data_IF_624902262578
#
_entry.id   IF_624902262578
#
_cell.length_a   1.000
_cell.length_b   1.000
_cell.length_c   1.000
_cell.angle_alpha   90.00
_cell.angle_beta   90.00
_cell.angle_gamma   90.00
#
_symmetry.space_group_name_H-M   'P 1'
#
loop_
_entity.id
_entity.type
_entity.pdbx_description
1 polymer ?
#
# COMPACT_ATOMS: atom_id res chain seq x y z
N UNK A 1 26.68 35.06 -59.09
CA UNK A 1 25.28 35.44 -58.46
C UNK A 1 25.40 34.55 -57.21
N UNK A 2 25.86 35.21 -55.75
CA UNK A 2 25.45 34.62 -54.78
C UNK A 2 23.65 34.43 -54.70
N UNK A 3 23.62 33.01 -54.21
CA UNK A 3 22.20 32.84 -53.94
C UNK A 3 22.02 32.70 -52.48
N UNK A 4 20.86 33.54 -51.76
CA UNK A 4 20.97 33.78 -50.19
C UNK A 4 19.93 32.53 -50.18
N UNK A 5 20.58 31.53 -49.52
CA UNK A 5 19.08 30.23 -49.48
C UNK A 5 18.77 30.22 -48.33
N UNK A 6 16.84 30.84 -48.39
CA UNK A 6 15.59 30.64 -47.85
C UNK A 6 15.51 29.87 -46.74
N UNK A 7 15.63 30.21 -45.11
CA UNK A 7 15.73 29.06 -44.30
C UNK A 7 14.08 28.43 -44.42
N UNK A 8 13.87 27.14 -44.58
CA UNK A 8 12.89 26.17 -44.57
C UNK A 8 11.73 27.33 -43.76
N UNK A 9 10.39 27.00 -44.54
CA UNK A 9 9.22 27.61 -43.65
C UNK A 9 8.98 25.98 -42.71
N UNK A 10 9.56 25.11 -42.56
CA UNK A 10 9.18 24.30 -41.76
C UNK A 10 9.92 23.95 -40.01
N UNK A 11 11.39 24.62 -40.44
CA UNK A 11 11.71 24.85 -39.72
C UNK A 11 11.53 26.15 -38.26
N UNK A 12 10.83 27.07 -39.20
CA UNK A 12 9.88 28.36 -38.30
C UNK A 12 9.06 27.70 -37.88
N UNK A 13 8.35 26.85 -38.35
CA UNK A 13 6.66 26.38 -37.65
C UNK A 13 6.85 25.12 -36.27
N UNK A 14 8.27 24.33 -36.57
CA UNK A 14 8.63 23.92 -35.26
C UNK A 14 9.52 24.76 -34.26
N UNK A 15 10.07 25.89 -34.28
CA UNK A 15 10.36 27.18 -33.30
C UNK A 15 9.28 27.66 -32.85
N UNK A 16 8.26 27.81 -33.45
CA UNK A 16 6.81 28.21 -33.13
C UNK A 16 6.21 27.94 -31.89
N UNK A 17 6.16 26.28 -32.21
CA UNK A 17 5.23 25.11 -31.89
C UNK A 17 6.40 24.98 -30.36
N UNK A 18 7.79 24.96 -30.38
CA UNK A 18 8.66 24.35 -29.24
C UNK A 18 7.98 25.65 -28.66
N UNK A 19 8.16 26.72 -28.86
CA UNK A 19 7.70 28.11 -27.98
C UNK A 19 6.76 28.22 -27.36
N UNK A 20 5.39 27.73 -28.36
CA UNK A 20 4.21 27.46 -27.36
C UNK A 20 4.04 26.42 -26.70
N UNK A 21 5.06 25.63 -26.59
CA UNK A 21 4.98 24.64 -25.80
C UNK A 21 5.78 24.73 -24.04
N UNK A 22 6.98 26.27 -24.67
CA UNK A 22 7.07 26.68 -23.59
C UNK A 22 6.34 27.36 -22.55
N UNK A 23 5.50 28.16 -23.75
CA UNK A 23 4.37 29.18 -22.41
C UNK A 23 3.31 28.70 -21.78
N UNK A 24 2.90 27.01 -22.38
CA UNK A 24 2.01 26.70 -22.22
C UNK A 24 2.13 25.56 -20.52
N UNK A 25 3.64 25.46 -20.75
CA UNK A 25 4.39 25.01 -19.57
C UNK A 25 4.81 25.52 -18.10
N UNK A 26 4.26 26.66 -17.96
CA UNK A 26 4.97 28.26 -17.16
C UNK A 26 4.23 28.24 -16.32
N UNK A 27 3.29 27.04 -15.52
CA UNK A 27 3.20 26.55 -14.50
C UNK A 27 4.70 26.19 -13.81
N UNK A 28 5.76 26.83 -14.38
CA UNK A 28 7.45 26.65 -13.52
C UNK A 28 7.06 27.12 -11.60
N UNK A 29 6.32 26.41 -11.46
CA UNK A 29 6.60 26.34 -9.79
C UNK A 29 8.44 26.67 -9.22
N UNK A 30 7.82 27.37 -8.57
CA UNK A 30 9.66 27.91 -8.56
C UNK A 30 10.31 26.64 -7.17
N UNK A 31 10.77 25.85 -7.53
CA UNK A 31 11.04 24.72 -6.63
C UNK A 31 12.45 25.49 -6.04
N UNK A 32 13.07 25.26 -5.06
CA UNK A 32 14.14 25.93 -3.94
C UNK A 32 15.49 24.79 -4.61
N UNK A 33 16.64 24.82 -4.44
CA UNK A 33 17.39 23.99 -4.45
C UNK A 33 17.08 22.71 -4.24
N UNK A 34 17.22 21.59 -5.11
CA UNK A 34 17.24 20.41 -5.24
C UNK A 34 17.95 19.63 -3.99
N UNK A 35 17.20 18.79 -3.26
CA UNK A 35 17.48 17.95 -2.21
C UNK A 35 18.12 16.57 -1.88
N UNK A 36 19.21 15.98 -1.64
CA UNK A 36 19.40 14.71 -1.53
C UNK A 36 19.01 13.69 -0.52
N UNK A 37 17.99 12.98 -0.18
CA UNK A 37 17.80 12.02 0.83
C UNK A 37 18.85 10.50 0.75
N UNK A 38 20.08 11.27 1.57
CA UNK A 38 20.68 10.14 1.84
C UNK A 38 20.63 9.31 2.95
N UNK A 39 19.34 10.06 3.88
CA UNK A 39 19.17 9.61 4.89
C UNK A 39 17.92 8.01 4.63
N UNK A 40 17.49 8.45 3.50
CA UNK A 40 16.70 7.14 2.92
C UNK A 40 17.53 5.96 2.52
N UNK A 41 18.68 6.07 1.66
CA UNK A 41 19.52 5.18 1.30
C UNK A 41 19.55 4.08 2.49
N UNK A 42 20.31 4.97 3.95
CA UNK A 42 20.85 4.26 4.66
C UNK A 42 19.48 3.34 5.18
N UNK A 43 18.62 4.04 5.87
CA UNK A 43 17.17 3.28 6.46
C UNK A 43 16.73 1.94 5.25
N UNK A 44 16.85 2.16 3.82
CA UNK A 44 16.88 0.96 3.30
C UNK A 44 17.79 0.03 3.43
N UNK A 45 19.01 0.16 3.39
CA UNK A 45 19.83 -1.25 3.94
C UNK A 45 19.40 -1.52 4.54
N UNK A 46 19.30 -1.03 6.31
CA UNK A 46 18.93 -1.24 7.11
C UNK A 46 17.40 -2.67 7.32
N UNK A 47 16.73 -1.84 6.49
CA UNK A 47 15.23 -2.44 6.36
C UNK A 47 15.31 -3.58 5.19
N UNK A 48 15.95 -4.01 4.65
CA UNK A 48 16.40 -5.05 3.59
C UNK A 48 17.31 -6.11 3.82
N UNK A 49 17.62 -6.34 4.76
CA UNK A 49 18.69 -7.01 5.58
C UNK A 49 18.90 -8.43 5.58
N UNK A 50 18.81 -9.06 4.65
CA UNK A 50 18.64 -10.24 3.52
C UNK A 50 19.13 -9.99 2.55
N UNK A 51 18.48 -8.94 1.14
CA UNK A 51 18.50 -9.50 -0.10
C UNK A 51 18.82 -8.58 -0.44
N UNK A 52 20.28 -8.47 -1.11
CA UNK A 52 21.60 -7.15 -1.81
C UNK A 52 20.98 -7.03 -3.39
N UNK A 53 19.52 -7.66 -3.50
CA UNK A 53 19.22 -7.75 -4.89
C UNK A 53 18.50 -6.22 -5.31
N UNK A 54 17.84 -5.52 -4.09
CA UNK A 54 17.60 -3.95 -4.27
C UNK A 54 18.57 -3.01 -4.28
N UNK A 55 19.66 -3.44 -3.83
CA UNK A 55 20.71 -2.58 -3.61
C UNK A 55 21.59 -1.96 -4.75
N UNK A 56 20.69 -2.61 -6.17
CA UNK A 56 21.32 -2.13 -7.22
C UNK A 56 21.88 -0.45 -7.66
N UNK A 57 22.61 0.19 -7.38
CA UNK A 57 22.94 1.73 -7.60
C UNK A 57 21.88 2.18 -8.82
N UNK A 58 20.43 2.87 -9.21
CA UNK A 58 20.27 3.26 -10.40
C UNK A 58 19.44 2.08 -10.64
N UNK A 59 18.80 1.14 -10.61
CA UNK A 59 18.02 0.53 -10.66
C UNK A 59 16.29 0.88 -10.39
N UNK A 60 15.73 1.20 -11.24
CA UNK A 60 14.43 1.37 -11.38
C UNK A 60 13.34 0.63 -10.12
N UNK A 61 13.14 1.15 -9.06
CA UNK A 61 12.32 -0.16 -8.30
C UNK A 61 11.00 0.01 -8.84
N UNK A 62 9.71 -0.66 -8.01
CA UNK A 62 8.35 -0.26 -8.26
C UNK A 62 7.89 0.45 -6.50
N UNK A 63 7.11 1.87 -6.66
CA UNK A 63 6.75 2.37 -5.79
C UNK A 63 5.86 1.83 -4.95
N UNK A 64 4.85 1.04 -5.08
CA UNK A 64 4.19 0.20 -3.98
C UNK A 64 4.78 -0.99 -3.72
N UNK A 65 5.68 -1.46 -3.60
CA UNK A 65 6.61 -2.63 -3.13
C UNK A 65 7.30 -1.58 -2.36
N UNK A 66 8.44 -0.22 -2.29
CA UNK A 66 8.71 0.01 -1.19
C UNK A 66 8.12 0.82 -0.10
N UNK A 67 6.07 1.52 -0.86
CA UNK A 67 5.48 2.10 0.17
C UNK A 67 5.14 0.68 1.01
N UNK A 68 4.84 -0.49 0.56
CA UNK A 68 4.73 -1.71 1.37
C UNK A 68 5.87 -2.12 2.39
N UNK A 69 6.97 -2.08 2.08
CA UNK A 69 8.29 -2.43 2.44
C UNK A 69 8.19 -0.85 4.04
N UNK A 70 8.20 -0.09 3.66
CA UNK A 70 8.12 1.22 4.63
C UNK A 70 7.43 1.29 5.51
N UNK A 71 5.86 1.05 5.31
CA UNK A 71 4.82 1.25 6.04
C UNK A 71 4.82 -0.18 6.90
N UNK A 72 5.28 -1.23 6.33
CA UNK A 72 5.47 -2.43 7.43
C UNK A 72 6.58 -2.30 8.27
N UNK A 73 7.62 -1.59 8.12
CA UNK A 73 8.90 -1.61 9.15
C UNK A 73 8.56 -0.73 9.95
N UNK A 74 7.81 0.48 9.34
CA UNK A 74 6.99 1.52 10.64
C UNK A 74 6.17 1.36 11.91
N UNK A 75 4.99 0.14 10.99
CA UNK A 75 4.04 -0.60 11.79
C UNK A 75 5.13 -1.48 12.60
N UNK A 76 6.05 -2.34 12.65
CA UNK A 76 6.89 -3.13 13.68
C UNK A 76 7.30 -2.28 14.39
N UNK A 77 8.63 -1.34 14.16
CA UNK A 77 9.04 -0.12 14.73
C UNK A 77 7.92 0.04 16.21
N UNK A 78 7.08 0.57 15.68
CA UNK A 78 6.30 1.49 16.63
C UNK A 78 5.58 0.42 17.43
N UNK A 79 5.30 -0.81 17.27
CA UNK A 79 4.55 -2.11 18.13
C UNK A 79 5.95 -2.30 19.01
N UNK A 80 7.23 -2.45 18.63
CA UNK A 80 8.19 -2.28 19.04
C UNK A 80 8.42 -1.35 20.29
N UNK A 81 7.99 -0.04 20.43
CA UNK A 81 8.12 1.11 21.22
C UNK A 81 7.04 1.29 21.95
N UNK A 82 5.61 0.39 21.65
CA UNK A 82 4.92 0.29 22.35
C UNK A 82 4.67 -0.65 23.52
N UNK A 83 5.27 -1.77 23.18
CA UNK A 83 5.81 -2.54 23.90
C UNK A 83 6.81 -1.98 25.22
N UNK A 84 7.71 -1.59 25.09
CA UNK A 84 8.73 -0.69 26.11
C UNK A 84 8.09 0.20 26.57
N UNK A 85 7.16 1.15 26.00
CA UNK A 85 6.13 2.07 27.08
C UNK A 85 5.45 1.80 27.84
N UNK A 86 4.33 0.36 27.78
CA UNK A 86 3.70 -0.09 28.21
C UNK A 86 3.70 -0.85 29.44
N UNK A 87 3.49 -0.22 30.35
CA UNK A 87 3.18 -1.44 31.47
C UNK A 87 2.72 -2.28 31.86
N UNK A 88 3.84 -3.29 32.29
CA UNK A 88 2.30 -4.60 32.08
C UNK A 88 0.90 -4.44 32.51
N UNK A 89 0.10 -4.54 31.87
CA UNK A 89 -1.42 -4.61 31.52
C UNK A 89 -1.96 -5.87 32.07
N UNK A 90 -2.23 -6.66 33.48
CA UNK A 90 -3.26 -7.54 34.26
C UNK A 90 -3.50 -8.29 32.94
N UNK A 91 -3.22 -9.37 32.27
CA UNK A 91 -3.88 -9.65 30.81
C UNK A 91 -5.17 -10.25 31.34
N UNK A 92 -6.61 -9.38 30.75
CA UNK A 92 -7.93 -9.78 30.57
C UNK A 92 -7.86 -10.91 30.99
N UNK A 93 -8.69 -11.36 31.51
CA UNK A 93 -9.35 -12.93 31.54
C UNK A 93 -10.40 -13.37 30.81
N UNK A 94 -9.91 -13.48 29.45
CA UNK A 94 -10.53 -14.00 28.59
C UNK A 94 -11.43 -14.86 28.51
N UNK A 95 -12.48 -15.28 28.70
CA UNK A 95 -13.36 -16.68 29.01
C UNK A 95 -13.41 -17.06 27.29
N UNK A 96 -12.37 -17.68 27.37
CA UNK A 96 -12.32 -18.27 25.67
C UNK A 96 -11.11 -18.51 25.19
N UNK A 97 -10.66 -18.72 24.24
CA UNK A 97 -9.09 -19.16 23.37
C UNK A 97 -9.23 -18.57 22.37
N UNK A 98 -9.51 -16.85 22.18
CA UNK A 98 -9.11 -16.12 21.23
C UNK A 98 -8.00 -16.54 20.37
N UNK A 99 -7.70 -17.66 19.77
CA UNK A 99 -6.22 -17.90 19.09
C UNK A 99 -6.44 -16.60 18.19
N UNK A 100 -4.93 -15.32 18.25
CA UNK A 100 -5.07 -14.20 17.58
C UNK A 100 -4.74 -14.64 16.11
N UNK A 101 -4.33 -15.91 15.92
CA UNK A 101 -4.27 -16.19 14.18
C UNK A 101 -5.34 -17.73 13.39
N UNK A 102 -6.50 -17.42 14.77
CA UNK A 102 -6.99 -18.67 13.82
C UNK A 102 -7.05 -20.37 13.71
N UNK A 103 -5.87 -20.88 14.66
CA UNK A 103 -4.92 -21.95 14.93
C UNK A 103 -6.22 -22.77 15.52
N UNK A 104 -7.18 -23.35 14.81
CA UNK A 104 -8.64 -24.39 15.45
C UNK A 104 -7.90 -25.19 16.17
N UNK A 105 -7.69 -26.35 17.17
CA UNK A 105 -7.45 -27.52 17.09
C UNK A 105 -8.51 -28.73 16.88
N UNK A 106 -7.83 -29.73 16.07
CA UNK A 106 -8.76 -30.48 15.15
C UNK A 106 -10.01 -31.43 15.88
N UNK A 107 -10.18 -31.34 17.31
CA UNK A 107 -10.70 -32.11 18.02
C UNK A 107 -12.02 -32.02 18.47
N UNK A 108 -12.40 -30.69 17.65
CA UNK A 108 -13.88 -29.96 17.79
C UNK A 108 -14.33 -29.74 17.00
N UNK A 109 -15.20 -30.42 16.41
CA UNK A 109 -16.10 -30.30 14.72
C UNK A 109 -17.03 -29.03 14.56
N UNK A 110 -16.74 -28.09 15.29
CA UNK A 110 -17.82 -26.86 15.12
C UNK A 110 -17.11 -26.02 14.99
N UNK A 111 -16.66 -25.53 13.69
CA UNK A 111 -16.07 -24.37 13.52
C UNK A 111 -17.29 -22.92 14.25
N UNK A 112 -16.35 -22.05 15.00
CA UNK A 112 -16.67 -20.88 15.54
C UNK A 112 -17.57 -20.24 14.32
N UNK A 113 -19.15 -20.18 14.85
CA UNK A 113 -19.72 -19.02 13.75
C UNK A 113 -20.00 -17.54 14.47
N UNK A 114 -19.38 -16.33 14.09
CA UNK A 114 -20.01 -15.07 13.89
C UNK A 114 -21.56 -14.90 13.36
N UNK A 115 -22.17 -14.09 14.35
CA UNK A 115 -23.93 -13.58 14.10
C UNK A 115 -23.75 -12.29 13.57
N UNK A 116 -23.99 -12.49 12.46
CA UNK A 116 -23.96 -11.03 11.37
C UNK A 116 -25.56 -10.39 10.99
N UNK A 117 -25.47 -9.54 10.90
CA UNK A 117 -27.15 -8.93 10.10
C UNK A 117 -27.45 -9.98 8.96
N UNK A 118 -26.65 -10.40 8.20
CA UNK A 118 -26.85 -11.39 7.36
C UNK A 118 -26.72 -12.91 7.57
N UNK A 119 -26.66 -13.68 9.09
CA UNK A 119 -26.56 -14.66 9.43
C UNK A 119 -25.68 -14.97 10.30
N UNK A 120 -26.00 -16.58 10.32
CA UNK A 120 -24.48 -17.44 11.36
C UNK A 120 -23.36 -17.40 10.05
N UNK A 121 -22.01 -17.10 9.75
CA UNK A 121 -21.08 -16.97 9.14
C UNK A 121 -19.69 -17.73 9.85
N UNK A 122 -19.17 -18.58 9.21
CA UNK A 122 -17.79 -19.03 9.41
C UNK A 122 -16.57 -18.02 9.42
N UNK A 123 -15.78 -17.40 10.12
CA UNK A 123 -15.07 -15.81 10.21
C UNK A 123 -13.89 -16.18 10.72
N UNK A 124 -12.93 -15.80 9.66
CA UNK A 124 -11.36 -15.94 10.26
C UNK A 124 -11.21 -14.78 10.27
N UNK A 125 -9.85 -14.09 11.14
CA UNK A 125 -9.66 -12.63 11.41
C UNK A 125 -8.11 -12.91 11.50
N UNK A 126 -7.82 -12.23 11.13
CA UNK A 126 -6.44 -11.51 11.09
C UNK A 126 -6.26 -9.86 12.46
N UNK A 127 -5.81 -10.19 13.01
CA UNK A 127 -5.92 -8.49 13.64
C UNK A 127 -4.16 -8.27 14.00
N UNK A 128 -4.29 -6.81 13.80
CA UNK A 128 -2.75 -6.14 13.73
C UNK A 128 -3.39 -5.01 15.01
N UNK A 129 -1.83 -4.89 15.68
CA UNK A 129 -2.19 -4.51 16.71
C UNK A 129 -2.10 -2.88 16.50
N UNK A 130 -2.87 -2.21 17.10
CA UNK A 130 -3.57 -0.60 17.18
C UNK A 130 -2.09 0.13 17.28
N UNK A 131 -1.68 0.96 16.31
CA UNK A 131 -0.06 1.73 16.11
C UNK A 131 -1.18 2.79 15.73
N UNK A 132 -0.05 4.37 16.09
CA UNK A 132 -0.80 5.41 15.51
C UNK A 132 -0.46 5.70 13.55
N UNK A 133 0.37 4.36 12.96
CA UNK A 133 0.10 4.39 11.35
C UNK A 133 -1.34 3.46 11.53
N UNK A 134 -1.62 2.64 12.14
CA UNK A 134 -2.75 1.89 11.76
C UNK A 134 -4.18 2.70 11.97
N UNK A 135 -4.07 3.55 13.25
CA UNK A 135 -5.14 4.75 12.97
C UNK A 135 -5.26 5.41 11.92
N UNK A 136 -4.52 5.78 11.11
CA UNK A 136 -4.44 7.05 10.28
C UNK A 136 -4.38 5.93 8.09
N UNK A 137 -3.55 5.23 8.14
CA UNK A 137 -3.76 4.04 7.19
C UNK A 137 -4.39 2.63 7.33
N UNK A 138 -4.65 2.33 8.67
CA UNK A 138 -4.94 0.60 8.93
C UNK A 138 -6.43 1.25 8.16
N UNK A 139 -6.85 0.14 7.61
CA UNK A 139 -8.59 -0.21 7.26
C UNK A 139 -8.34 -2.11 6.79
N UNK A 140 -9.90 -2.55 7.08
CA UNK A 140 -9.82 -4.12 6.99
C UNK A 140 -10.83 -4.26 5.81
N UNK A 141 -10.42 -5.42 5.50
CA UNK A 141 -10.87 -6.23 4.01
C UNK A 141 -11.63 -7.10 4.74
N UNK A 142 -12.95 -7.44 3.71
CA UNK A 142 -13.57 -9.00 4.61
C UNK A 142 -13.59 -9.22 3.17
N UNK A 143 -13.42 -10.47 3.06
CA UNK A 143 -13.44 -11.36 1.84
C UNK A 143 -14.39 -12.76 1.95
N UNK A 144 -15.73 -12.41 1.02
CA UNK A 144 -16.31 -14.08 1.51
C UNK A 144 -16.52 -14.69 0.92
N UNK A 145 -16.29 -16.73 1.08
CA UNK A 145 -15.81 -17.02 -0.11
C UNK A 145 -17.56 -18.03 -0.09
N UNK A 146 -18.09 -18.05 -0.79
CA UNK A 146 -19.38 -19.42 -0.91
C UNK A 146 -19.11 -20.41 -1.70
N UNK A 147 -19.23 -21.12 -1.48
CA UNK A 147 -19.00 -22.82 -2.31
C UNK A 147 -20.41 -23.73 -2.35
N UNK A 148 -20.71 -23.91 -3.53
CA UNK A 148 -22.07 -24.93 -3.94
C UNK A 148 -22.21 -25.77 -2.57
N UNK A 149 -23.08 -25.52 -1.77
CA UNK A 149 -23.76 -26.51 -0.60
C UNK A 149 -23.18 -26.30 0.54
N UNK A 150 -22.30 -25.20 0.69
CA UNK A 150 -21.15 -25.16 1.76
C UNK A 150 -21.65 -23.89 2.43
N UNK A 151 -21.70 -23.57 3.69
CA UNK A 151 -21.72 -22.32 4.55
C UNK A 151 -20.48 -21.27 3.98
N UNK A 152 -21.29 -19.89 3.98
CA UNK A 152 -20.39 -18.43 3.50
C UNK A 152 -19.23 -18.51 4.68
N UNK A 153 -18.11 -18.77 4.50
CA UNK A 153 -17.04 -18.40 4.84
C UNK A 153 -16.34 -16.93 4.64
N UNK A 154 -15.94 -15.79 6.16
CA UNK A 154 -15.31 -14.61 5.51
C UNK A 154 -13.86 -14.73 6.12
N UNK A 155 -13.62 -14.04 5.61
CA UNK A 155 -11.73 -13.85 5.66
C UNK A 155 -11.44 -12.33 5.80
N UNK A 156 -11.59 -11.97 7.35
CA UNK A 156 -10.87 -10.41 7.59
C UNK A 156 -9.46 -9.83 7.77
N UNK A 157 -8.99 -9.29 6.89
CA UNK A 157 -7.81 -8.67 7.04
C UNK A 157 -7.30 -7.55 7.07
N UNK A 158 -6.50 -7.15 7.92
CA UNK A 158 -5.80 -5.57 7.77
C UNK A 158 -5.06 -5.15 6.29
N UNK A 159 -5.33 -4.12 6.04
CA UNK A 159 -4.17 -3.65 4.86
C UNK A 159 -3.90 -2.10 4.93
N UNK A 160 -3.10 -1.37 4.55
CA UNK A 160 -2.54 -0.03 4.39
C UNK A 160 -2.69 0.16 3.14
N UNK A 161 -2.92 -0.46 1.89
CA UNK A 161 -3.29 0.00 0.92
C UNK A 161 -3.89 -0.81 -0.18
N UNK A 162 -4.97 -0.12 -0.80
CA UNK A 162 -5.67 -0.93 -1.83
C UNK A 162 -5.60 -1.12 -3.15
N UNK A 163 -5.28 -1.91 -3.73
CA UNK A 163 -4.31 -2.00 -5.39
C UNK A 163 -6.40 -2.25 -5.98
N UNK A 164 -6.21 -1.66 -6.89
CA UNK A 164 -7.64 -1.68 -7.90
C UNK A 164 -7.43 -2.02 -9.04
N UNK A 165 -8.12 -3.00 -9.64
CA UNK A 165 -8.13 -3.35 -11.34
C UNK A 165 -9.03 -2.30 -12.06
N UNK A 166 -7.82 -1.59 -12.94
CA UNK A 166 -8.01 -0.65 -13.82
C UNK A 166 -8.15 -1.41 -15.25
N UNK A 167 -8.00 -2.74 -15.55
CA UNK A 167 -7.67 -3.20 -17.14
C UNK A 167 -9.29 -1.96 -17.34
N UNK A 168 -10.32 -2.71 -17.19
CA UNK A 168 -11.32 -2.01 -17.56
C UNK A 168 -12.40 -0.90 -17.08
N UNK A 169 -11.48 0.03 -16.42
CA UNK A 169 -12.17 1.13 -15.84
C UNK A 169 -11.74 2.91 -16.25
N UNK A 170 -12.84 3.05 -16.33
CA UNK A 170 -11.86 4.40 -17.05
C UNK A 170 -12.33 5.49 -16.19
N UNK A 171 -12.95 4.89 -15.18
CA UNK A 171 -12.76 5.89 -13.29
C UNK A 171 -12.41 4.91 -11.78
N UNK A 172 -11.70 5.82 -11.15
CA UNK A 172 -11.58 5.24 -10.09
C UNK A 172 -12.94 4.46 -8.92
N UNK A 173 -13.85 5.60 -9.32
CA UNK A 173 -15.04 4.92 -8.83
C UNK A 173 -15.54 3.30 -9.51
N UNK A 174 -15.60 3.82 -10.72
CA UNK A 174 -15.74 2.19 -11.41
C UNK A 174 -14.54 1.14 -11.26
N UNK A 175 -13.45 1.32 -10.64
CA UNK A 175 -12.19 0.86 -10.65
C UNK A 175 -12.62 -0.27 -8.91
N UNK A 176 -13.38 0.70 -8.14
CA UNK A 176 -13.94 0.38 -6.53
C UNK A 176 -15.15 -0.81 -7.04
N UNK A 177 -15.68 -0.47 -8.02
CA UNK A 177 -17.28 -1.20 -7.86
C UNK A 177 -17.11 -2.45 -8.03
N UNK A 178 -15.87 -2.89 -8.58
CA UNK A 178 -15.59 -4.29 -9.05
C UNK A 178 -15.28 -5.30 -8.08
#
# INVERSE_FOLDING_TARGET
KSGVAQPSRMMRREKAQARRDKDENSLDMHTGTPFEPNYVYKMLHALRSEDSSFTEEGRQEDAEEFLSLLLNGLNDEMLELLKLVEEPRPVPVVNGDVTSNGDTHPEDNSDWKEVTNRGMRITRRAELERTPLSDILGVQLRSSLLRENEEISDNIQPFFTLQLDIESSDTVAEALEK
#
